data_IF_534461137372
#
_entry.id   IF_534461137372
#
_cell.length_a   1.000
_cell.length_b   1.000
_cell.length_c   1.000
_cell.angle_alpha   90.00
_cell.angle_beta   90.00
_cell.angle_gamma   90.00
#
_symmetry.space_group_name_H-M   'P 1'
#
loop_
_entity.id
_entity.type
_entity.pdbx_description
1 polymer ?
#
# COMPACT_ATOMS: atom_id res chain seq x y z
N UNK A 1 18.42 -12.29 4.99
CA UNK A 1 17.60 -12.46 6.11
C UNK A 1 15.60 -12.45 5.46
N UNK A 2 15.33 -12.84 5.23
CA UNK A 2 13.28 -12.88 5.59
C UNK A 2 12.91 -12.88 6.41
N UNK A 3 11.32 -12.02 5.79
CA UNK A 3 10.74 -12.47 6.86
C UNK A 3 9.43 -12.79 6.25
N UNK A 4 8.48 -13.58 6.83
CA UNK A 4 7.16 -13.96 6.66
C UNK A 4 5.78 -12.63 7.45
N UNK A 5 5.25 -12.29 6.82
CA UNK A 5 4.45 -10.86 6.84
C UNK A 5 2.85 -11.05 6.37
N UNK A 6 1.99 -10.85 6.88
CA UNK A 6 0.45 -10.92 6.66
C UNK A 6 0.11 -8.83 5.93
N UNK A 7 0.08 -8.77 4.72
CA UNK A 7 0.41 -7.70 4.12
C UNK A 7 -1.06 -6.72 3.71
N UNK A 8 -1.19 -5.47 3.83
CA UNK A 8 -2.19 -4.94 3.94
C UNK A 8 -2.14 -3.64 3.41
N UNK A 9 -2.82 -3.28 2.56
CA UNK A 9 -2.99 -2.48 1.35
C UNK A 9 -3.68 -0.84 1.56
N UNK A 10 -3.47 0.21 1.73
CA UNK A 10 -3.77 0.90 2.22
C UNK A 10 -3.78 2.07 1.12
N UNK A 11 -4.98 2.27 0.47
CA UNK A 11 -4.80 2.98 -0.39
C UNK A 11 -5.59 4.28 -0.16
N UNK A 12 -4.67 6.05 -0.03
CA UNK A 12 -5.36 7.04 0.12
C UNK A 12 -5.66 8.01 -1.52
N UNK A 13 -5.36 7.24 -2.56
CA UNK A 13 -5.48 7.82 -3.82
C UNK A 13 -7.19 8.02 -4.19
N UNK A 14 -8.23 8.98 -5.10
CA UNK A 14 -9.18 9.18 -5.21
C UNK A 14 -9.75 8.16 -5.96
N UNK A 15 -9.13 7.05 -6.10
CA UNK A 15 -9.46 5.87 -7.14
C UNK A 15 -8.58 4.73 -6.92
N UNK A 16 -9.61 3.35 -6.99
CA UNK A 16 -8.92 2.06 -6.64
C UNK A 16 -8.05 1.60 -7.41
N UNK A 17 -7.20 0.97 -6.49
CA UNK A 17 -6.05 -0.20 -7.17
C UNK A 17 -6.20 -1.49 -7.28
N UNK A 18 -5.69 -1.75 -7.93
CA UNK A 18 -5.29 -3.70 -8.58
C UNK A 18 -3.98 -3.55 -8.62
N UNK A 19 -3.62 -5.04 -8.58
CA UNK A 19 -2.29 -5.74 -8.13
C UNK A 19 -1.37 -5.03 -7.76
N UNK A 20 -1.59 -4.64 -6.65
CA UNK A 20 -0.41 -4.01 -5.58
C UNK A 20 0.48 -4.95 -5.19
N UNK A 21 1.76 -4.65 -5.39
CA UNK A 21 2.97 -6.00 -5.34
C UNK A 21 3.63 -5.59 -4.40
N UNK A 22 4.63 -5.90 -3.33
CA UNK A 22 5.90 -5.43 -2.80
C UNK A 22 7.00 -6.89 -3.36
N UNK A 23 7.82 -5.87 -3.84
CA UNK A 23 8.98 -6.98 -4.69
C UNK A 23 8.23 -7.93 -5.35
N UNK A 24 6.91 -7.95 -6.33
CA UNK A 24 6.34 -8.91 -7.19
C UNK A 24 5.77 -9.73 -6.51
N UNK A 25 5.98 -9.53 -5.07
CA UNK A 25 5.23 -10.57 -4.08
C UNK A 25 3.45 -9.92 -3.33
N UNK A 26 2.07 -10.54 -3.10
CA UNK A 26 1.45 -10.28 -2.39
C UNK A 26 -0.06 -9.66 -2.90
N UNK A 27 -0.09 -9.95 -4.72
CA UNK A 27 -0.68 -8.89 -5.20
C UNK A 27 -2.35 -8.91 -4.66
N UNK A 28 -2.19 -7.65 -4.29
CA UNK A 28 -3.26 -6.96 -3.70
C UNK A 28 -4.34 -5.74 -4.59
N UNK A 29 -5.64 -5.86 -3.84
CA UNK A 29 -6.41 -4.61 -4.53
C UNK A 29 -6.98 -3.72 -3.25
N UNK A 30 -6.73 -2.61 -3.26
CA UNK A 30 -7.35 -1.85 -2.44
C UNK A 30 -8.10 -0.51 -2.90
N UNK A 31 -9.46 -0.10 -2.17
CA UNK A 31 -10.53 0.92 -2.59
C UNK A 31 -9.83 2.21 -1.73
N UNK A 32 -10.43 3.39 -2.60
CA UNK A 32 -9.60 4.38 -1.89
C UNK A 32 -10.40 4.72 -0.72
N UNK A 33 -9.84 5.13 0.55
CA UNK A 33 -10.50 5.99 1.87
C UNK A 33 -11.80 6.42 1.67
N UNK A 34 -12.51 5.67 2.30
CA UNK A 34 -12.81 5.71 3.71
C UNK A 34 -12.39 3.61 3.70
N UNK A 35 -13.37 3.67 2.41
CA UNK A 35 -12.75 1.82 2.22
C UNK A 35 -11.85 1.26 2.22
N UNK A 36 -10.59 1.68 2.35
CA UNK A 36 -9.11 1.21 2.20
C UNK A 36 -8.64 0.12 3.39
N UNK A 37 -8.06 -0.70 3.26
CA UNK A 37 -7.31 -1.40 4.25
C UNK A 37 -8.27 -2.97 4.65
N UNK A 38 -9.26 -3.27 3.51
CA UNK A 38 -10.58 -3.88 3.84
C UNK A 38 -10.14 -5.58 3.87
N UNK A 39 -8.87 -5.90 2.98
CA UNK A 39 -8.18 -7.12 2.53
C UNK A 39 -6.90 -7.40 2.96
N UNK A 40 -6.49 -8.40 3.44
CA UNK A 40 -4.72 -9.30 3.54
C UNK A 40 -4.75 -9.99 3.09
N UNK A 41 -3.32 -10.22 2.24
CA UNK A 41 -2.45 -11.21 1.55
C UNK A 41 -1.58 -12.02 2.59
N UNK A 42 -2.14 -13.08 3.38
CA UNK A 42 -1.16 -13.95 3.81
C UNK A 42 -0.09 -14.54 4.05
N UNK A 43 0.38 -14.79 5.11
CA UNK A 43 2.35 -15.52 4.62
C UNK A 43 2.50 -15.16 3.45
N UNK A 44 3.32 -14.27 3.16
CA UNK A 44 4.35 -13.79 2.52
C UNK A 44 5.57 -13.03 2.89
N UNK A 45 5.87 -13.76 2.30
CA UNK A 45 7.98 -14.27 2.45
C UNK A 45 8.47 -12.81 2.20
N UNK A 46 9.27 -12.03 2.89
CA UNK A 46 10.22 -10.81 2.14
C UNK A 46 11.24 -10.97 2.38
N UNK A 47 12.15 -10.24 1.56
CA UNK A 47 13.72 -10.41 1.72
C UNK A 47 13.62 -8.82 2.98
N UNK A 48 14.49 -8.96 3.57
CA UNK A 48 15.19 -7.20 4.24
C UNK A 48 15.58 -6.75 3.13
N UNK A 49 15.79 -5.26 3.91
CA UNK A 49 16.63 -4.63 3.22
C UNK A 49 15.63 -3.73 1.98
N UNK A 50 16.06 -3.23 1.10
CA UNK A 50 15.65 -2.30 0.16
C UNK A 50 14.01 -3.38 -0.78
N UNK A 51 13.13 -2.08 -0.69
CA UNK A 51 11.79 -2.90 -1.33
C UNK A 51 11.59 -1.90 -2.62
N UNK A 52 10.83 -2.67 -3.48
CA UNK A 52 10.07 -1.66 -5.02
C UNK A 52 8.64 -1.95 -4.33
N UNK A 53 7.81 -0.87 -4.56
CA UNK A 53 6.44 -1.39 -4.32
C UNK A 53 5.79 -0.56 -5.53
N UNK A 54 4.64 -1.41 -6.27
CA UNK A 54 3.84 -0.88 -7.38
C UNK A 54 2.61 -1.38 -7.58
N UNK A 55 1.76 -0.48 -8.33
CA UNK A 55 0.05 -0.64 -8.36
C UNK A 55 -0.41 -0.40 -9.24
N UNK A 56 -1.91 -0.88 -9.84
CA UNK A 56 -1.89 -0.75 -11.18
C UNK A 56 -3.27 0.75 -10.77
N UNK A 57 -3.51 1.15 -11.66
CA UNK A 57 -4.52 2.45 -11.17
C UNK A 57 -5.94 2.07 -12.08
N UNK A 58 -6.83 1.92 -11.23
CA UNK A 58 -8.37 1.81 -12.02
C UNK A 58 -9.23 2.93 -12.01
N UNK A 59 -10.19 2.80 -12.83
CA UNK A 59 -11.35 3.79 -12.06
C UNK A 59 -12.61 3.66 -13.44
N UNK A 60 -13.42 4.42 -13.74
CA UNK A 60 -14.12 5.03 -14.70
C UNK A 60 -13.89 4.77 -15.90
N UNK A 61 -14.21 3.91 -17.43
CA UNK A 61 -13.57 4.46 -18.86
C UNK A 61 -13.67 6.13 -19.02
N UNK A 62 -12.01 6.01 -19.73
CA UNK A 62 -11.90 7.11 -20.03
C UNK A 62 -11.19 8.30 -18.80
N UNK A 63 -11.12 7.78 -17.70
CA UNK A 63 -10.52 8.41 -16.48
C UNK A 63 -8.98 8.44 -16.95
N UNK A 64 -8.32 9.38 -16.82
CA UNK A 64 -6.53 9.60 -16.95
C UNK A 64 -5.68 8.34 -16.21
N UNK A 65 -4.69 7.78 -16.85
CA UNK A 65 -4.29 6.82 -16.25
C UNK A 65 -4.32 5.19 -16.46
N UNK A 66 -5.65 5.07 -16.59
CA UNK A 66 -5.89 4.05 -16.14
C UNK A 66 -5.20 2.62 -16.34
N UNK A 67 -4.91 1.43 -15.94
CA UNK A 67 -3.95 0.53 -16.50
C UNK A 67 -2.96 0.80 -16.85
N UNK A 68 -2.58 2.05 -16.14
CA UNK A 68 -1.12 2.40 -15.95
C UNK A 68 -0.18 1.77 -14.45
N UNK A 69 0.81 0.84 -14.67
CA UNK A 69 1.46 0.42 -13.37
C UNK A 69 2.06 1.45 -13.22
N UNK A 70 1.90 2.21 -11.81
CA UNK A 70 2.64 3.02 -10.67
C UNK A 70 4.01 2.57 -10.20
N UNK A 71 4.94 2.72 -10.13
CA UNK A 71 6.27 2.52 -8.57
C UNK A 71 6.47 3.78 -8.03
N UNK A 72 6.55 2.87 -6.64
CA UNK A 72 6.32 4.37 -5.76
C UNK A 72 8.23 5.26 -5.73
N UNK A 73 7.95 6.41 -6.00
CA UNK A 73 8.83 7.33 -6.06
C UNK A 73 10.07 7.44 -5.20
N UNK A 74 9.57 6.84 -3.97
CA UNK A 74 10.61 7.19 -2.33
C UNK A 74 11.15 5.78 -2.53
N UNK A 75 12.55 5.90 -1.85
CA UNK A 75 13.32 4.97 -1.09
C UNK A 75 12.60 4.10 -0.18
N UNK A 76 12.44 2.73 -0.58
CA UNK A 76 12.02 2.44 0.49
C UNK A 76 12.76 0.91 1.22
N UNK A 77 12.89 0.89 2.56
CA UNK A 77 13.54 -0.27 2.87
C UNK A 77 12.86 -1.23 4.15
N UNK A 78 12.63 -2.30 4.25
CA UNK A 78 12.01 -3.18 5.31
C UNK A 78 13.22 -3.82 5.77
N UNK A 79 13.07 -3.15 7.20
CA UNK A 79 14.28 -3.27 8.42
C UNK A 79 13.33 -4.94 9.15
N UNK A 80 14.29 -5.61 9.86
CA UNK A 80 14.06 -5.99 10.69
C UNK A 80 12.88 -5.76 11.75
N UNK A 81 11.74 -6.51 11.81
CA UNK A 81 10.88 -5.74 12.67
C UNK A 81 10.63 -6.52 14.07
N UNK A 82 10.48 -6.52 15.19
CA UNK A 82 10.12 -6.93 15.98
C UNK A 82 8.84 -8.14 16.24
N UNK A 83 10.08 -9.22 17.27
CA UNK A 83 9.75 -11.06 16.45
C UNK A 83 8.28 -11.07 16.29
N UNK A 84 7.32 -10.32 16.89
CA UNK A 84 5.99 -10.64 17.07
C UNK A 84 5.24 -9.46 16.11
N UNK A 85 5.79 -9.14 14.91
CA UNK A 85 5.42 -8.64 14.03
C UNK A 85 4.64 -9.47 13.48
N UNK A 86 2.93 -9.50 12.82
CA UNK A 86 2.31 -10.50 11.93
C UNK A 86 2.21 -9.65 10.57
N UNK A 87 1.99 -8.28 10.68
CA UNK A 87 1.61 -7.56 9.72
C UNK A 87 2.44 -6.65 8.67
N UNK A 88 2.40 -6.24 7.51
CA UNK A 88 2.80 -5.27 7.28
C UNK A 88 1.74 -4.03 6.75
N UNK A 89 1.59 -3.27 6.92
CA UNK A 89 0.70 -2.10 6.45
C UNK A 89 1.60 -1.40 4.83
N UNK A 90 1.03 -1.26 4.39
CA UNK A 90 1.51 -0.58 2.76
C UNK A 90 0.51 0.28 3.03
N UNK A 91 1.04 1.60 3.09
CA UNK A 91 0.13 2.40 2.45
C UNK A 91 0.86 3.69 1.58
N UNK A 92 -0.22 3.76 0.63
CA UNK A 92 0.30 4.21 -1.00
C UNK A 92 -0.51 5.73 -1.12
N UNK A 93 0.00 7.23 -0.96
CA UNK A 93 -0.06 7.88 -1.26
C UNK A 93 -0.24 8.79 -2.56
N UNK A 94 -1.77 9.70 -2.69
CA UNK A 94 -1.63 10.48 -3.69
C UNK A 94 -0.32 11.04 -4.50
N UNK A 95 0.73 11.40 -4.11
CA UNK A 95 2.15 11.82 -4.48
C UNK A 95 2.90 10.38 -5.11
N UNK A 96 2.09 9.26 -5.00
CA UNK A 96 3.46 8.20 -5.57
C UNK A 96 4.27 7.50 -4.74
N UNK A 97 4.06 7.96 -3.39
CA UNK A 97 4.81 8.10 -2.38
C UNK A 97 4.09 6.82 -1.45
N UNK A 98 5.18 5.80 -0.66
CA UNK A 98 4.64 4.86 -0.25
C UNK A 98 5.26 4.73 1.32
N UNK A 99 4.88 4.01 2.23
CA UNK A 99 4.96 4.00 3.74
C UNK A 99 4.66 2.43 4.28
N UNK A 100 5.80 1.87 4.75
CA UNK A 100 5.77 0.38 5.18
C UNK A 100 5.85 0.20 6.51
N UNK A 101 4.45 -0.27 7.29
CA UNK A 101 4.98 0.18 8.82
C UNK A 101 4.30 -1.10 9.14
N UNK A 102 5.24 -2.20 9.88
CA UNK A 102 5.34 -3.36 10.47
C UNK A 102 4.09 -3.43 11.93
N UNK A 103 3.28 -4.27 11.65
CA UNK A 103 2.60 -4.03 12.88
C UNK A 103 2.17 -5.43 13.10
N UNK A 104 1.93 -5.90 15.32
CA UNK A 104 1.57 -6.85 15.49
C UNK A 104 -0.11 -7.58 15.67
N UNK A 105 -0.57 -5.96 15.19
CA UNK A 105 -2.41 -6.55 15.04
C UNK A 105 -2.53 -6.01 13.77
N UNK A 106 -4.04 -6.28 13.42
CA UNK A 106 -4.37 -5.42 12.18
C UNK A 106 -4.24 -4.08 11.85
N UNK A 107 -3.62 -3.67 11.09
CA UNK A 107 -3.20 -1.98 10.99
C UNK A 107 -4.64 -1.53 10.48
N UNK A 108 -4.61 -0.30 11.34
CA UNK A 108 -4.92 0.97 10.69
C UNK A 108 -4.73 1.92 9.74
N UNK A 109 -5.86 3.04 9.42
CA UNK A 109 -5.22 3.78 8.26
C UNK A 109 -4.55 4.95 9.87
N UNK A 110 -3.14 5.54 9.06
CA UNK A 110 -2.48 6.70 9.62
C UNK A 110 -3.17 8.10 9.51
N UNK A 111 -2.99 8.41 10.31
CA UNK A 111 -3.53 10.20 10.43
C UNK A 111 -2.52 11.01 9.23
N UNK A 112 -1.92 10.72 8.90
CA UNK A 112 -1.18 11.01 7.19
C UNK A 112 -2.44 10.44 6.21
N UNK A 113 -2.35 9.60 6.34
CA UNK A 113 -2.98 9.13 4.75
C UNK A 113 -4.22 9.53 4.63
N UNK A 114 -5.08 9.67 6.20
CA UNK A 114 -6.37 10.08 5.77
C UNK A 114 -6.36 11.89 5.52
N UNK A 115 -5.52 12.56 6.38
CA UNK A 115 -4.97 13.90 5.93
C UNK A 115 -4.93 14.07 4.50
N UNK A 116 -4.22 13.34 3.94
CA UNK A 116 -3.59 13.30 2.22
C UNK A 116 -5.10 12.70 1.57
N UNK A 117 -5.65 11.75 1.95
CA UNK A 117 -7.05 11.51 1.31
C UNK A 117 -8.15 12.93 1.26
N UNK A 118 -8.25 13.01 2.30
CA UNK A 118 -9.34 14.50 2.35
C UNK A 118 -8.64 15.74 1.59
N UNK A 119 -7.16 16.04 1.84
CA UNK A 119 -6.88 16.98 0.59
C UNK A 119 -7.18 16.89 -0.65
N UNK A 120 -6.93 15.51 -1.03
CA UNK A 120 -7.12 15.44 -2.53
C UNK A 120 -8.34 14.97 -2.47
N UNK A 121 -9.74 15.07 -2.28
CA UNK A 121 -10.65 15.00 -2.25
C UNK A 121 -11.15 16.64 -2.54
N UNK A 122 -10.50 17.03 -1.61
CA UNK A 122 -11.23 18.89 -1.90
C UNK A 122 -10.79 19.43 -3.29
N UNK A 123 -9.61 19.27 -4.04
CA UNK A 123 -9.26 19.48 -5.13
C UNK A 123 -9.52 19.31 -6.41
N UNK A 124 -10.78 19.03 -5.85
CA UNK A 124 -11.99 17.98 -7.39
C UNK A 124 -12.50 19.14 -7.84
#
# INVERSE_FOLDING_TARGET
MTVTLDIVFFNYLNRPIFDAFIDGEAGGVSFPYPDTGGSTISGVRLRLGPKIVTWTLDGPKGMPRNGETVVARNKLELLQPPSNTEFLAVHIYPDETVELIPTIHYPRATEKGIAMARAAQERR
#
